data_IF_408205369486
#
_entry.id   IF_408205369486
#
_cell.length_a   1.000
_cell.length_b   1.000
_cell.length_c   1.000
_cell.angle_alpha   90.00
_cell.angle_beta   90.00
_cell.angle_gamma   90.00
#
_symmetry.space_group_name_H-M   'P 1'
#
loop_
_entity.id
_entity.type
_entity.pdbx_description
1 polymer ?
#
# COMPACT_ATOMS: atom_id res chain seq x y z
N UNK A 1 -0.15 -16.09 -72.38
CA UNK A 1 -0.87 -16.81 -70.99
C UNK A 1 -0.21 -17.99 -70.83
N UNK A 2 0.09 -18.00 -69.28
CA UNK A 2 0.91 -19.30 -68.56
C UNK A 2 2.41 -18.48 -68.69
N UNK A 3 2.59 -18.30 -67.33
CA UNK A 3 3.58 -18.90 -66.86
C UNK A 3 3.44 -17.95 -65.14
N UNK A 4 2.91 -18.50 -64.08
CA UNK A 4 2.39 -17.76 -62.93
C UNK A 4 2.45 -18.98 -61.88
N UNK A 5 3.00 -19.55 -60.58
CA UNK A 5 2.85 -19.88 -59.58
C UNK A 5 3.67 -21.38 -59.75
N UNK A 6 4.77 -21.21 -59.50
CA UNK A 6 4.95 -22.15 -58.20
C UNK A 6 6.29 -21.91 -57.40
N UNK A 7 5.57 -21.10 -55.95
CA UNK A 7 6.49 -20.79 -54.95
C UNK A 7 5.66 -21.01 -53.54
N UNK A 8 5.24 -22.39 -53.39
CA UNK A 8 4.64 -22.59 -51.86
C UNK A 8 4.75 -24.08 -51.20
N UNK A 9 5.72 -24.59 -51.41
CA UNK A 9 6.36 -25.93 -51.45
C UNK A 9 7.11 -26.05 -49.95
N UNK A 10 6.16 -25.57 -48.30
CA UNK A 10 7.14 -25.89 -47.37
C UNK A 10 6.18 -26.36 -46.39
N UNK A 11 4.73 -26.71 -46.98
CA UNK A 11 3.67 -26.76 -45.50
C UNK A 11 3.03 -28.11 -45.73
N UNK A 12 3.51 -28.85 -46.82
CA UNK A 12 3.09 -29.91 -46.86
C UNK A 12 3.30 -31.63 -46.71
N UNK A 13 3.84 -31.49 -46.10
CA UNK A 13 4.54 -32.72 -45.31
C UNK A 13 4.43 -33.41 -43.60
N UNK A 14 3.99 -32.57 -43.00
CA UNK A 14 3.25 -32.48 -41.76
C UNK A 14 2.00 -33.82 -41.05
N UNK A 15 2.02 -34.64 -40.90
CA UNK A 15 1.08 -35.69 -40.37
C UNK A 15 0.28 -34.76 -39.55
N UNK A 16 -1.33 -35.03 -39.34
CA UNK A 16 -2.21 -34.57 -38.63
C UNK A 16 -1.44 -34.82 -37.05
N UNK A 17 -1.03 -36.09 -37.12
CA UNK A 17 -0.54 -36.72 -35.69
C UNK A 17 0.77 -35.81 -35.03
N UNK A 18 1.55 -35.51 -36.15
CA UNK A 18 2.93 -34.76 -35.25
C UNK A 18 2.35 -33.27 -35.59
N UNK A 19 1.47 -32.61 -35.59
CA UNK A 19 1.16 -31.23 -35.20
C UNK A 19 0.56 -31.38 -34.52
N UNK A 20 -0.35 -32.39 -33.77
CA UNK A 20 -0.61 -32.71 -32.35
C UNK A 20 0.50 -32.61 -31.47
N UNK A 21 1.64 -33.38 -31.88
CA UNK A 21 2.72 -34.14 -31.05
C UNK A 21 3.56 -32.93 -30.46
N UNK A 22 3.61 -32.40 -31.22
CA UNK A 22 4.49 -30.75 -31.19
C UNK A 22 3.58 -29.83 -30.47
N UNK A 23 2.24 -29.97 -30.42
CA UNK A 23 1.18 -29.03 -29.97
C UNK A 23 1.23 -29.51 -28.29
N UNK A 24 1.80 -30.93 -28.03
CA UNK A 24 1.80 -31.61 -26.74
C UNK A 24 2.27 -30.67 -25.26
N UNK A 25 1.48 -30.11 -24.55
CA UNK A 25 2.30 -29.54 -23.42
C UNK A 25 3.15 -30.55 -22.86
N UNK A 26 4.81 -30.39 -22.94
CA UNK A 26 5.54 -30.88 -21.71
C UNK A 26 5.43 -30.91 -20.33
N UNK A 27 6.16 -31.14 -19.98
CA UNK A 27 6.35 -31.27 -18.45
C UNK A 27 6.18 -30.02 -17.61
N UNK A 28 7.63 -29.33 -18.47
CA UNK A 28 7.98 -28.13 -17.95
C UNK A 28 7.10 -26.68 -18.14
N UNK A 29 6.21 -26.73 -19.35
CA UNK A 29 5.20 -26.41 -19.98
C UNK A 29 4.17 -26.12 -18.96
N UNK A 30 3.93 -27.65 -18.55
CA UNK A 30 2.53 -27.53 -17.32
C UNK A 30 2.97 -27.06 -16.04
N UNK A 31 4.22 -27.62 -15.70
CA UNK A 31 4.91 -26.62 -14.59
C UNK A 31 4.53 -24.75 -14.60
N UNK A 32 5.39 -24.42 -15.31
CA UNK A 32 5.66 -23.27 -15.64
C UNK A 32 3.94 -22.29 -15.90
N UNK A 33 3.07 -23.28 -16.43
CA UNK A 33 1.55 -22.84 -16.35
C UNK A 33 0.70 -22.85 -15.04
N UNK A 34 1.61 -24.21 -14.60
CA UNK A 34 0.92 -24.22 -13.38
C UNK A 34 1.87 -23.26 -12.21
N UNK A 35 2.86 -22.58 -12.33
CA UNK A 35 3.40 -21.44 -11.08
C UNK A 35 3.07 -20.42 -12.04
N UNK A 36 2.42 -20.02 -13.23
CA UNK A 36 1.71 -18.57 -13.84
C UNK A 36 0.51 -18.74 -13.18
N UNK A 37 -0.37 -19.51 -13.11
CA UNK A 37 -1.60 -19.86 -12.60
C UNK A 37 -1.68 -19.50 -10.88
N UNK A 38 -0.89 -20.48 -10.71
CA UNK A 38 -0.32 -20.00 -8.79
C UNK A 38 0.13 -18.01 -8.83
N UNK A 39 0.80 -17.96 -9.45
CA UNK A 39 1.25 -16.69 -9.03
C UNK A 39 0.16 -15.20 -9.73
N UNK A 40 -0.67 -15.92 -10.47
CA UNK A 40 -1.77 -14.96 -10.21
C UNK A 40 -2.69 -14.94 -9.01
N UNK A 41 -2.61 -15.49 -8.48
CA UNK A 41 -3.63 -16.25 -7.15
C UNK A 41 -2.42 -15.75 -6.17
N UNK A 42 -1.37 -15.33 -6.32
CA UNK A 42 -0.23 -14.74 -5.79
C UNK A 42 -0.32 -13.31 -4.40
N UNK A 43 -1.36 -13.23 -3.62
CA UNK A 43 -1.73 -11.99 -2.77
C UNK A 43 -0.39 -11.88 -1.97
N UNK A 44 -0.27 -9.90 -3.04
CA UNK A 44 1.24 -9.54 -2.26
C UNK A 44 0.84 -9.28 -1.03
N UNK A 45 1.70 -9.47 -0.12
CA UNK A 45 1.25 -8.86 1.49
C UNK A 45 1.60 -7.88 1.48
N UNK A 46 1.01 -6.49 2.10
CA UNK A 46 1.70 -5.47 2.63
C UNK A 46 1.88 -5.18 3.64
N UNK A 47 3.31 -4.46 3.88
CA UNK A 47 3.75 -4.50 5.25
C UNK A 47 2.45 -2.86 5.82
N UNK A 48 2.75 -3.02 7.07
CA UNK A 48 2.23 -2.12 8.06
C UNK A 48 2.73 -1.83 8.85
N UNK A 49 3.02 -0.47 9.28
CA UNK A 49 3.49 0.36 10.44
C UNK A 49 2.37 0.11 12.01
N UNK A 50 1.58 -0.40 12.12
CA UNK A 50 0.27 -0.26 12.91
C UNK A 50 0.76 0.20 14.31
N UNK A 51 2.04 -0.16 15.33
CA UNK A 51 2.24 0.09 15.77
C UNK A 51 3.25 1.06 16.33
N UNK A 52 3.56 1.84 17.64
CA UNK A 52 4.50 2.43 17.95
C UNK A 52 5.83 1.69 18.01
N UNK A 53 7.13 2.12 17.98
CA UNK A 53 8.00 1.46 17.98
C UNK A 53 9.22 1.29 16.62
N UNK A 54 10.35 0.52 16.95
CA UNK A 54 11.22 0.32 16.05
C UNK A 54 10.97 -0.79 15.53
N UNK A 55 10.81 -0.45 14.03
CA UNK A 55 10.77 -1.85 12.79
C UNK A 55 12.12 -1.69 12.15
N UNK A 56 12.52 -2.89 12.03
CA UNK A 56 14.13 -3.35 11.77
C UNK A 56 13.95 -4.31 10.48
N UNK A 57 13.96 -3.57 9.39
CA UNK A 57 13.64 -4.23 7.94
C UNK A 57 14.44 -4.46 7.02
N UNK A 58 14.42 -5.47 6.55
CA UNK A 58 15.68 -5.47 4.98
C UNK A 58 14.72 -5.45 3.62
N UNK A 59 15.50 -4.10 3.38
CA UNK A 59 15.04 -3.58 1.96
C UNK A 59 15.64 -4.50 0.70
N UNK A 60 14.91 -4.80 0.08
CA UNK A 60 15.27 -6.00 -1.49
C UNK A 60 15.33 -5.63 -2.69
N UNK A 61 16.86 -5.86 -3.50
CA UNK A 61 17.14 -5.30 -4.52
C UNK A 61 15.54 -5.80 -5.55
N UNK A 62 15.46 -4.42 -6.72
CA UNK A 62 14.28 -5.04 -7.70
C UNK A 62 14.86 -6.71 -8.17
N UNK A 63 14.30 -7.92 -8.63
CA UNK A 63 14.47 -9.00 -9.04
C UNK A 63 14.73 -8.77 -10.67
N UNK A 64 15.75 -9.13 -10.78
CA UNK A 64 15.94 -9.43 -12.69
C UNK A 64 15.00 -9.85 -13.27
N UNK A 65 14.52 -9.74 -14.23
CA UNK A 65 13.53 -10.22 -15.60
C UNK A 65 13.66 -12.20 -15.53
N UNK A 66 12.81 -12.64 -15.60
CA UNK A 66 12.88 -14.43 -15.88
C UNK A 66 13.99 -14.72 -16.99
N UNK A 67 14.15 -14.34 -18.05
CA UNK A 67 15.39 -14.37 -18.21
C UNK A 67 17.07 -13.89 -17.91
N UNK A 68 17.24 -13.52 -16.52
CA UNK A 68 18.05 -12.70 -16.13
C UNK A 68 18.57 -11.34 -16.40
N UNK A 69 17.88 -11.33 -17.30
CA UNK A 69 18.37 -9.51 -17.68
C UNK A 69 18.33 -8.66 -16.75
N UNK A 70 18.27 -7.59 -16.03
CA UNK A 70 18.08 -7.04 -14.99
C UNK A 70 16.94 -5.81 -15.48
N UNK A 71 15.57 -5.85 -14.55
CA UNK A 71 14.58 -4.75 -14.92
C UNK A 71 15.32 -3.62 -15.27
N UNK A 72 15.61 -3.26 -13.83
CA UNK A 72 15.98 -1.85 -13.79
C UNK A 72 17.20 -2.14 -12.22
N UNK A 73 18.40 -0.64 -12.53
CA UNK A 73 18.75 -0.77 -10.74
C UNK A 73 17.98 -0.06 -9.95
N UNK A 74 18.09 -0.62 -8.92
CA UNK A 74 16.77 -0.33 -7.49
C UNK A 74 16.91 -0.80 -7.08
N UNK A 75 15.84 -0.78 -5.92
CA UNK A 75 14.97 -1.41 -4.97
C UNK A 75 13.63 -1.02 -4.89
N UNK A 76 13.48 0.35 -5.34
CA UNK A 76 12.09 0.75 -5.39
C UNK A 76 11.32 1.39 -6.83
N UNK A 77 9.99 0.93 -6.83
CA UNK A 77 9.45 1.91 -7.87
C UNK A 77 8.50 3.09 -7.10
N UNK A 78 8.49 4.35 -8.59
CA UNK A 78 7.57 5.86 -7.77
C UNK A 78 6.45 5.19 -8.29
N UNK A 79 5.33 5.36 -6.81
CA UNK A 79 3.84 4.98 -7.25
C UNK A 79 2.97 6.32 -7.09
N UNK A 80 2.56 6.59 -7.88
CA UNK A 80 0.81 7.49 -7.99
C UNK A 80 -0.55 7.01 -7.28
N UNK A 81 -0.99 7.47 -6.35
CA UNK A 81 -1.72 6.94 -6.14
C UNK A 81 -3.01 7.79 -5.31
N UNK A 82 -4.19 7.36 -5.46
CA UNK A 82 -5.14 8.57 -4.64
C UNK A 82 -6.13 7.50 -3.71
N UNK A 83 -6.82 8.04 -2.78
CA UNK A 83 -7.59 7.13 -2.04
C UNK A 83 -8.78 7.60 -2.39
N UNK A 84 -10.11 7.38 -2.79
CA UNK A 84 -11.09 7.44 -3.03
C UNK A 84 -12.24 7.00 -1.93
N UNK A 85 -12.65 8.14 -1.64
CA UNK A 85 -14.00 7.67 -0.15
C UNK A 85 -14.89 8.09 -1.09
N UNK A 86 -15.51 6.87 -1.10
CA UNK A 86 -17.04 6.83 -1.60
C UNK A 86 -17.75 6.76 -1.04
N UNK A 87 -18.99 7.24 -1.08
CA UNK A 87 -20.43 7.47 0.08
C UNK A 87 -20.99 6.21 -0.38
N UNK A 88 -21.73 5.60 0.32
CA UNK A 88 -22.44 4.49 -0.18
C UNK A 88 -24.47 5.18 -0.04
N UNK A 89 -24.88 4.68 -1.07
CA UNK A 89 -26.21 4.90 -1.10
C UNK A 89 -26.81 4.30 -0.03
N UNK A 90 -27.25 5.00 1.06
CA UNK A 90 -27.88 5.12 1.87
C UNK A 90 -29.77 4.94 2.06
N UNK A 91 -30.78 4.17 2.30
CA UNK A 91 -31.98 3.88 2.56
C UNK A 91 -32.06 4.64 4.19
N UNK A 92 -31.92 5.82 4.14
CA UNK A 92 -32.33 6.70 5.19
C UNK A 92 -31.49 6.44 6.95
N UNK A 93 -30.76 5.75 6.74
CA UNK A 93 -29.56 5.81 7.88
C UNK A 93 -28.05 5.97 7.40
N UNK A 94 -27.82 6.41 8.25
CA UNK A 94 -26.14 7.04 8.46
C UNK A 94 -25.06 6.58 7.21
N UNK A 95 -25.03 7.32 6.71
CA UNK A 95 -23.84 7.52 5.61
C UNK A 95 -22.63 6.36 6.01
N UNK A 96 -22.90 5.32 4.95
CA UNK A 96 -21.32 4.53 5.55
C UNK A 96 -20.56 4.70 3.82
N UNK A 97 -19.10 4.69 5.01
CA UNK A 97 -18.09 5.31 3.61
C UNK A 97 -17.63 4.00 2.80
N UNK A 98 -17.25 3.62 1.76
CA UNK A 98 -16.24 2.86 1.12
C UNK A 98 -14.72 3.54 0.62
N UNK A 99 -13.62 2.68 0.77
CA UNK A 99 -12.38 3.18 0.35
C UNK A 99 -11.88 2.19 -0.61
N UNK A 100 -11.22 3.18 -1.93
CA UNK A 100 -10.70 2.31 -3.06
C UNK A 100 -9.53 3.03 -3.32
N UNK A 101 -8.52 2.31 -2.96
CA UNK A 101 -7.44 3.12 -3.69
C UNK A 101 -6.90 2.57 -5.11
N UNK A 102 -6.67 3.72 -6.14
CA UNK A 102 -6.28 3.81 -7.34
C UNK A 102 -5.30 4.41 -8.03
N UNK A 103 -4.44 3.62 -8.30
CA UNK A 103 -3.43 4.37 -9.62
C UNK A 103 -3.40 5.45 -10.57
N UNK A 104 -2.52 6.00 -11.01
CA UNK A 104 -3.08 7.45 -11.94
C UNK A 104 -3.18 5.87 -13.24
N UNK A 105 -4.12 6.25 -14.02
CA UNK A 105 -4.67 5.30 -15.32
C UNK A 105 -3.12 5.58 -15.74
N UNK A 106 -2.48 6.66 -16.51
CA UNK A 106 -1.05 6.85 -17.07
C UNK A 106 0.23 6.06 -16.73
N UNK A 107 0.01 5.72 -15.63
CA UNK A 107 1.36 5.16 -14.83
C UNK A 107 0.78 3.60 -15.35
N UNK A 108 -0.74 2.74 -15.30
CA UNK A 108 -1.17 1.76 -15.69
C UNK A 108 -0.87 1.30 -16.95
N UNK A 109 -0.10 2.49 -18.19
CA UNK A 109 -0.54 2.17 -19.24
C UNK A 109 -1.21 2.84 -20.08
N UNK A 110 -2.23 3.36 -20.07
CA UNK A 110 -3.50 3.82 -20.34
C UNK A 110 -3.51 5.33 -20.86
N UNK A 111 -4.06 5.72 -21.99
CA UNK A 111 -4.03 6.74 -22.52
C UNK A 111 -4.24 8.20 -22.30
N UNK A 112 -5.49 8.02 -21.00
CA UNK A 112 -5.82 8.72 -20.62
C UNK A 112 -6.42 8.21 -19.40
N UNK A 113 -6.56 9.68 -18.35
CA UNK A 113 -6.60 10.10 -16.67
C UNK A 113 -8.28 10.39 -16.31
N UNK A 114 -8.95 9.98 -16.02
CA UNK A 114 -10.08 10.42 -15.55
C UNK A 114 -10.34 11.63 -14.55
N UNK A 115 -9.36 11.18 -13.33
CA UNK A 115 -9.42 11.68 -12.25
C UNK A 115 -8.49 13.16 -12.77
N UNK A 116 -7.53 13.21 -13.26
CA UNK A 116 -6.22 14.39 -13.66
C UNK A 116 -7.13 15.25 -14.78
N UNK A 117 -7.93 14.67 -15.76
CA UNK A 117 -9.27 15.61 -16.38
C UNK A 117 -10.14 16.33 -15.77
N UNK A 118 -10.61 15.71 -14.86
CA UNK A 118 -12.00 15.89 -13.70
C UNK A 118 -11.16 17.39 -12.57
N UNK A 119 -10.06 16.73 -12.58
CA UNK A 119 -9.24 18.00 -11.39
C UNK A 119 -9.01 19.22 -12.29
N UNK A 120 -8.81 19.10 -13.66
CA UNK A 120 -8.35 20.08 -14.29
C UNK A 120 -9.36 21.38 -14.79
N UNK A 121 -10.58 20.87 -14.90
CA UNK A 121 -11.92 21.33 -15.14
C UNK A 121 -12.54 21.20 -14.31
N UNK A 122 -12.31 20.84 -13.13
CA UNK A 122 -12.64 21.50 -11.55
C UNK A 122 -11.86 22.57 -11.20
N UNK A 123 -11.00 22.46 -11.58
CA UNK A 123 -10.04 23.84 -10.86
C UNK A 123 -10.51 25.09 -11.66
N UNK A 124 -10.31 24.80 -13.28
CA UNK A 124 -11.03 25.92 -14.29
C UNK A 124 -12.59 26.50 -14.03
N UNK A 125 -13.48 25.97 -13.45
CA UNK A 125 -14.77 25.96 -13.37
C UNK A 125 -14.83 26.81 -11.84
N UNK A 126 -13.95 26.30 -10.65
CA UNK A 126 -13.72 27.30 -9.24
C UNK A 126 -13.01 28.31 -9.75
N UNK A 127 -12.22 28.69 -10.49
CA UNK A 127 -11.59 29.71 -10.76
C UNK A 127 -12.56 30.54 -11.56
N UNK A 128 -13.09 30.32 -12.93
CA UNK A 128 -14.71 31.30 -13.38
C UNK A 128 -15.78 31.32 -12.65
N UNK A 129 -15.78 30.59 -11.29
CA UNK A 129 -16.75 31.41 -10.16
C UNK A 129 -16.23 32.10 -9.33
N UNK A 130 -14.90 32.43 -9.79
CA UNK A 130 -14.33 33.10 -8.46
C UNK A 130 -13.80 32.78 -7.16
N UNK A 131 -13.90 31.25 -6.95
CA UNK A 131 -13.51 30.55 -5.81
C UNK A 131 -12.56 29.98 -6.12
N UNK A 132 -11.40 30.51 -5.50
CA UNK A 132 -9.94 30.73 -5.46
C UNK A 132 -9.52 29.74 -4.32
N UNK A 133 -10.43 29.56 -3.12
CA UNK A 133 -9.79 28.38 -2.25
C UNK A 133 -10.20 27.32 -2.42
N UNK A 134 -11.54 27.04 -3.21
CA UNK A 134 -12.32 25.34 -4.33
C UNK A 134 -11.10 25.36 -4.83
N UNK A 135 -10.55 25.84 -5.80
CA UNK A 135 -9.39 25.59 -7.26
C UNK A 135 -8.27 25.49 -5.91
N UNK A 136 -7.71 25.54 -5.21
CA UNK A 136 -7.13 25.51 -4.21
C UNK A 136 -6.62 24.03 -3.39
N UNK A 137 -8.20 23.85 -3.09
CA UNK A 137 -8.30 22.71 -2.80
C UNK A 137 -8.16 21.54 -3.32
N UNK A 138 -9.16 21.44 -4.53
CA UNK A 138 -9.12 20.60 -5.51
C UNK A 138 -7.69 20.30 -6.32
N UNK A 139 -6.90 21.28 -6.50
CA UNK A 139 -5.17 21.20 -7.05
C UNK A 139 -4.49 20.91 -5.98
N UNK A 140 -5.26 20.39 -4.51
CA UNK A 140 -4.43 20.03 -3.44
C UNK A 140 -4.30 18.63 -3.23
N UNK A 141 -3.61 17.89 -2.67
CA UNK A 141 -3.44 16.71 -2.35
C UNK A 141 -4.97 15.77 -1.39
N UNK A 142 -4.73 14.68 -1.92
CA UNK A 142 -6.15 14.16 -1.36
C UNK A 142 -5.97 14.43 0.33
N UNK A 143 -4.99 14.57 1.30
CA UNK A 143 -5.34 14.68 2.44
C UNK A 143 -6.07 15.99 2.60
N UNK A 144 -5.78 16.91 1.84
CA UNK A 144 -6.61 18.15 1.97
C UNK A 144 -8.44 17.96 1.31
N UNK A 145 -8.80 16.40 0.72
CA UNK A 145 -9.80 16.71 -0.10
C UNK A 145 -9.88 17.32 -1.61
N UNK A 146 -8.35 17.21 -1.74
CA UNK A 146 -7.77 17.26 -3.82
C UNK A 146 -7.78 16.29 -4.32
N UNK A 147 -7.66 16.49 -5.24
CA UNK A 147 -7.64 15.22 -5.96
C UNK A 147 -6.19 14.77 -7.26
N UNK A 148 -5.43 16.10 -6.33
CA UNK A 148 -3.77 15.92 -6.51
C UNK A 148 -3.40 13.56 -5.95
N UNK A 149 -3.18 12.86 -7.05
CA UNK A 149 -2.31 11.44 -6.57
C UNK A 149 -0.79 11.74 -5.98
N UNK A 150 -1.14 11.42 -4.96
CA UNK A 150 -0.05 11.26 -3.75
C UNK A 150 0.75 10.38 -4.33
N UNK A 151 2.85 11.06 -4.11
CA UNK A 151 3.58 10.36 -4.80
C UNK A 151 4.42 9.60 -3.49
N UNK A 152 4.75 8.26 -3.90
CA UNK A 152 5.30 7.75 -2.65
C UNK A 152 5.82 6.96 -3.89
N UNK A 153 6.97 5.66 -2.92
CA UNK A 153 8.06 5.04 -3.32
C UNK A 153 7.20 3.49 -2.78
N UNK A 154 7.26 2.12 -3.40
CA UNK A 154 7.01 0.99 -3.37
C UNK A 154 8.61 -0.10 -3.46
N UNK A 155 8.59 -0.91 -2.46
CA UNK A 155 9.73 -1.57 -2.25
C UNK A 155 9.54 -2.88 -1.90
N UNK A 156 9.82 -4.26 -2.28
CA UNK A 156 9.78 -5.50 -1.23
C UNK A 156 10.94 -5.73 0.18
N UNK A 157 10.54 -5.95 0.76
CA UNK A 157 11.03 -6.12 2.30
C UNK A 157 10.95 -7.61 3.05
N UNK A 158 11.75 -7.85 3.93
CA UNK A 158 11.79 -8.75 4.90
C UNK A 158 11.57 -7.87 6.53
N UNK A 159 10.35 -7.96 7.02
CA UNK A 159 10.61 -7.83 8.38
C UNK A 159 11.49 -8.35 9.83
N UNK A 160 12.46 -7.77 10.01
CA UNK A 160 13.43 -8.89 10.75
C UNK A 160 13.13 -9.27 11.90
N UNK A 161 11.64 -8.52 12.42
CA UNK A 161 11.01 -9.21 14.05
C UNK A 161 10.06 -10.41 13.56
N UNK A 162 10.02 -9.97 11.80
CA UNK A 162 8.64 -11.22 11.79
C UNK A 162 9.13 -11.63 10.41
N UNK A 163 10.61 -12.09 10.71
CA UNK A 163 10.84 -13.34 9.35
C UNK A 163 10.30 -14.12 8.45
N UNK A 164 9.14 -14.67 9.50
CA UNK A 164 8.24 -16.22 9.04
C UNK A 164 7.24 -15.50 8.12
N UNK A 165 6.68 -14.54 8.41
CA UNK A 165 5.57 -13.97 7.74
C UNK A 165 6.01 -13.47 6.01
N UNK A 166 7.40 -14.24 5.55
CA UNK A 166 8.01 -13.58 4.33
C UNK A 166 8.10 -12.48 3.85
N UNK A 167 7.79 -12.43 2.06
CA UNK A 167 8.04 -11.27 1.62
C UNK A 167 7.06 -10.12 1.70
N UNK A 168 7.27 -8.81 1.81
CA UNK A 168 6.40 -7.93 2.07
C UNK A 168 6.49 -6.72 1.25
N UNK A 169 5.62 -6.03 0.51
CA UNK A 169 5.31 -5.02 -0.42
C UNK A 169 5.36 -4.03 1.06
N UNK A 170 6.56 -2.61 1.18
CA UNK A 170 6.03 -1.09 1.86
C UNK A 170 6.02 0.09 0.86
N UNK A 171 5.21 0.67 0.99
CA UNK A 171 5.01 2.08 0.65
C UNK A 171 5.46 3.07 1.35
N UNK A 172 6.08 4.39 1.11
CA UNK A 172 7.13 4.80 1.76
C UNK A 172 6.55 6.29 0.83
N UNK A 173 5.90 7.49 1.79
CA UNK A 173 5.58 8.58 1.20
C UNK A 173 7.09 9.55 0.31
N UNK A 174 6.68 10.40 -0.54
CA UNK A 174 8.23 11.18 -0.96
C UNK A 174 8.61 11.19 0.01
N UNK A 175 8.21 12.02 1.15
CA UNK A 175 9.61 12.52 2.39
C UNK A 175 10.34 11.26 3.08
N UNK A 176 9.46 10.39 3.50
CA UNK A 176 9.95 9.43 3.57
C UNK A 176 11.50 8.60 2.85
N UNK A 177 10.88 8.43 1.86
CA UNK A 177 12.12 7.83 0.67
C UNK A 177 13.46 8.68 0.77
N UNK A 178 12.65 10.15 0.32
CA UNK A 178 13.63 10.87 0.86
C UNK A 178 14.90 10.73 1.12
N UNK A 179 14.19 10.99 2.77
CA UNK A 179 15.31 10.49 4.28
C UNK A 179 15.73 9.49 4.71
N UNK A 180 15.26 8.15 3.57
CA UNK A 180 15.82 6.91 3.77
C UNK A 180 17.18 6.98 2.57
N UNK A 181 16.36 7.65 1.24
CA UNK A 181 17.99 7.85 0.40
C UNK A 181 19.02 8.67 0.42
N UNK A 182 18.46 9.63 1.34
CA UNK A 182 19.75 10.85 1.68
C UNK A 182 20.54 10.18 2.84
N UNK A 183 20.17 9.28 3.89
CA UNK A 183 20.69 8.18 4.84
C UNK A 183 21.73 7.26 3.92
N UNK A 184 21.22 6.97 2.97
CA UNK A 184 21.53 5.85 2.28
C UNK A 184 23.01 6.03 1.21
N UNK A 185 22.66 7.47 0.75
CA UNK A 185 23.97 8.19 -0.10
C UNK A 185 24.89 8.37 0.96
N UNK A 186 24.95 9.21 2.22
CA UNK A 186 26.09 9.46 3.39
C UNK A 186 26.44 7.96 3.71
N UNK A 187 25.70 7.06 3.75
CA UNK A 187 26.91 5.76 4.32
C UNK A 187 27.11 5.38 3.36
N UNK A 188 26.74 4.96 2.03
CA UNK A 188 27.50 5.00 0.80
C UNK A 188 28.78 5.05 0.48
N UNK A 189 28.73 6.71 0.36
CA UNK A 189 30.05 7.69 0.21
C UNK A 189 30.89 7.12 1.32
N UNK A 190 31.02 6.83 2.45
CA UNK A 190 31.64 7.06 3.38
C UNK A 190 32.29 4.90 3.01
N UNK A 191 31.55 4.45 2.55
CA UNK A 191 31.41 2.85 2.33
C UNK A 191 32.97 2.75 1.23
N UNK A 192 32.39 3.82 0.01
CA UNK A 192 33.03 3.49 -1.23
C UNK A 192 34.96 4.47 -1.09
N UNK A 193 34.80 5.27 -0.01
CA UNK A 193 36.31 5.84 -0.47
C UNK A 193 37.30 4.69 0.23
N UNK A 194 36.64 3.46 1.16
CA UNK A 194 37.23 2.38 1.57
C UNK A 194 37.45 1.59 0.27
N UNK A 195 36.22 1.16 -0.12
CA UNK A 195 36.11 0.21 -1.13
C UNK A 195 35.11 0.49 -2.09
N UNK A 196 35.88 1.18 -3.67
CA UNK A 196 35.38 1.75 -4.55
C UNK A 196 34.32 0.84 -5.07
N UNK A 197 34.16 -0.77 -4.86
CA UNK A 197 33.16 -1.24 -5.90
C UNK A 197 31.90 -1.69 -4.47
N UNK A 198 32.14 -1.19 -3.66
CA UNK A 198 31.28 -1.39 -2.10
C UNK A 198 29.80 -1.29 -2.73
N UNK A 199 28.76 -2.21 -2.76
CA UNK A 199 27.43 -2.70 -3.32
C UNK A 199 26.64 -1.55 -2.53
N UNK A 200 25.09 -1.35 -2.91
CA UNK A 200 24.36 -0.55 -2.27
C UNK A 200 24.27 -0.95 -0.64
N UNK A 201 24.02 0.00 0.22
CA UNK A 201 24.44 -0.72 2.04
C UNK A 201 23.12 -0.84 2.07
N UNK A 202 21.81 -0.68 1.82
CA UNK A 202 20.67 -1.27 2.14
C UNK A 202 19.87 -2.19 1.46
N UNK A 203 20.37 -2.58 -0.08
CA UNK A 203 19.63 -3.02 -0.79
C UNK A 203 20.64 -4.23 -1.51
N UNK A 204 21.21 -3.99 -1.58
CA UNK A 204 22.19 -5.62 -1.70
C UNK A 204 22.00 -6.86 -1.16
N UNK A 205 22.72 -8.15 -2.32
CA UNK A 205 22.05 -9.42 -1.95
C UNK A 205 22.84 -9.47 -0.84
N UNK A 206 24.42 -8.95 -0.28
CA UNK A 206 24.96 -9.35 0.57
C UNK A 206 25.41 -8.82 1.83
N UNK A 207 25.48 -7.84 1.39
CA UNK A 207 26.31 -6.40 2.18
C UNK A 207 25.16 -5.28 2.40
N UNK A 208 23.94 -5.62 2.82
CA UNK A 208 23.34 -4.59 3.23
C UNK A 208 22.48 -4.13 4.56
N UNK A 209 22.61 -3.34 5.27
CA UNK A 209 22.64 -2.92 6.59
C UNK A 209 20.75 -3.10 6.63
N UNK A 210 20.60 -3.37 7.66
CA UNK A 210 19.33 -2.90 8.86
C UNK A 210 18.80 -1.97 8.27
N UNK A 211 17.55 -1.20 7.87
CA UNK A 211 16.85 -0.32 7.99
C UNK A 211 16.24 -0.12 8.98
N UNK A 212 15.94 0.90 9.72
CA UNK A 212 15.49 1.04 11.08
C UNK A 212 14.38 2.05 10.89
N UNK A 213 12.92 1.94 10.61
CA UNK A 213 11.86 3.34 10.76
C UNK A 213 11.15 2.94 12.41
N UNK A 214 12.11 4.11 13.02
CA UNK A 214 11.35 4.60 14.62
C UNK A 214 9.81 5.10 14.36
N UNK A 215 8.66 4.47 14.23
CA UNK A 215 7.16 5.30 14.30
C UNK A 215 7.52 5.84 15.73
N UNK A 216 7.15 6.95 16.43
CA UNK A 216 7.13 7.20 17.54
C UNK A 216 5.98 8.66 17.50
N UNK A 217 5.37 9.26 18.58
CA UNK A 217 4.41 10.14 19.12
C UNK A 217 5.54 11.71 19.35
N UNK A 218 5.35 12.98 18.47
CA UNK A 218 5.74 14.01 18.31
C UNK A 218 5.07 15.02 18.83
N UNK A 219 4.24 15.09 20.44
CA UNK A 219 3.06 15.40 20.98
C UNK A 219 1.99 15.44 19.95
N UNK A 220 0.86 15.61 19.51
CA UNK A 220 -0.36 15.33 18.96
C UNK A 220 0.40 14.37 17.59
N UNK A 221 1.02 14.70 16.86
CA UNK A 221 1.95 14.21 15.52
C UNK A 221 2.62 12.90 15.62
N UNK A 222 2.40 11.79 14.62
CA UNK A 222 2.98 10.71 14.39
C UNK A 222 4.42 11.37 13.63
N UNK A 223 5.36 10.77 14.08
CA UNK A 223 6.62 11.33 13.20
C UNK A 223 7.04 9.87 12.90
N UNK A 224 8.06 9.94 11.51
CA UNK A 224 8.89 8.58 11.00
C UNK A 224 10.53 9.09 11.16
N UNK A 225 10.83 8.59 12.15
CA UNK A 225 12.37 8.25 11.66
C UNK A 225 13.52 7.53 11.25
N UNK A 226 14.18 7.51 9.84
CA UNK A 226 14.49 6.46 9.37
C UNK A 226 15.77 6.49 9.91
N UNK A 227 16.90 5.41 10.06
CA UNK A 227 18.26 5.24 10.73
C UNK A 227 18.45 3.89 9.45
N UNK A 228 19.49 3.77 9.25
CA UNK A 228 20.55 2.70 8.87
C UNK A 228 21.84 1.82 9.82
N UNK A 229 21.17 0.92 10.64
CA UNK A 229 22.08 0.32 11.59
C UNK A 229 23.58 -0.61 11.03
N UNK A 230 24.09 0.77 10.40
CA UNK A 230 25.62 0.07 10.07
C UNK A 230 26.52 -0.35 11.02
N UNK A 231 26.12 -0.61 12.71
CA UNK A 231 26.82 -1.63 13.49
C UNK A 231 26.58 -2.86 14.05
N UNK A 232 25.27 -3.12 13.03
CA UNK A 232 25.35 -4.37 13.04
C UNK A 232 25.77 -5.30 11.85
N UNK A 233 25.57 -6.51 12.16
CA UNK A 233 26.14 -6.98 11.04
C UNK A 233 25.34 -7.15 9.66
N UNK A 234 25.92 -7.60 8.17
CA UNK A 234 24.85 -6.80 7.14
C UNK A 234 24.65 -8.53 7.35
N UNK A 235 23.30 -8.25 6.18
CA UNK A 235 22.21 -9.38 6.44
C UNK A 235 21.83 -10.29 5.07
N UNK A 236 22.77 -10.93 4.72
CA UNK A 236 22.84 -11.41 3.43
C UNK A 236 21.43 -12.67 3.29
N UNK A 237 21.01 -11.78 1.85
CA UNK A 237 19.67 -13.39 1.88
C UNK A 237 20.06 -14.66 1.58
N UNK A 238 18.95 -15.49 1.66
CA UNK A 238 19.32 -16.96 1.45
C UNK A 238 18.90 -17.29 0.44
N UNK A 239 19.60 -18.65 -0.24
CA UNK A 239 18.92 -18.98 -1.21
C UNK A 239 16.80 -19.61 -1.26
N UNK A 240 16.62 -19.53 -0.38
CA UNK A 240 15.04 -19.29 -0.27
C UNK A 240 14.78 -17.51 -0.34
N UNK A 241 14.94 -17.15 0.25
CA UNK A 241 14.61 -15.99 0.30
C UNK A 241 14.47 -15.27 -1.14
N UNK A 242 15.61 -15.27 -2.19
CA UNK A 242 15.91 -15.15 -3.13
C UNK A 242 15.44 -15.96 -4.51
N UNK A 243 14.67 -16.89 -3.98
CA UNK A 243 13.87 -17.61 -4.91
C UNK A 243 12.44 -17.11 -4.75
N UNK A 244 12.60 -16.79 -3.76
CA UNK A 244 10.71 -16.45 -3.31
C UNK A 244 10.69 -14.32 -4.01
N UNK A 245 11.67 -13.69 -3.57
CA UNK A 245 11.73 -13.31 -4.49
C UNK A 245 11.93 -12.39 -6.19
N UNK A 246 12.44 -13.95 -6.65
CA UNK A 246 11.95 -13.98 -8.03
C UNK A 246 10.76 -14.05 -8.34
N UNK A 247 10.35 -15.15 -7.58
CA UNK A 247 8.87 -15.59 -8.11
C UNK A 247 8.05 -14.65 -7.48
N UNK A 248 8.31 -13.57 -6.68
CA UNK A 248 7.48 -12.96 -6.90
C UNK A 248 6.57 -11.62 -7.57
N UNK A 249 5.13 -11.45 -8.00
CA UNK A 249 4.90 -10.74 -8.67
C UNK A 249 5.79 -9.22 -8.99
N UNK A 250 6.03 -8.79 -10.17
CA UNK A 250 6.95 -7.58 -10.63
C UNK A 250 6.16 -6.52 -9.88
N UNK A 251 6.87 -5.39 -9.09
CA UNK A 251 6.13 -4.25 -7.94
C UNK A 251 5.14 -3.51 -9.21
N UNK A 252 5.64 -3.56 -10.65
CA UNK A 252 4.93 -2.88 -11.13
C UNK A 252 3.25 -3.26 -11.87
N UNK A 253 3.60 -4.62 -11.55
CA UNK A 253 2.37 -5.29 -12.26
C UNK A 253 1.64 -5.33 -11.32
N UNK A 254 1.70 -5.13 -9.82
CA UNK A 254 0.75 -4.69 -8.74
C UNK A 254 0.25 -3.21 -8.54
N UNK A 255 1.01 -2.46 -8.60
CA UNK A 255 1.10 -1.18 -8.04
C UNK A 255 0.14 -0.76 -8.89
N UNK A 256 0.37 -0.75 -10.52
CA UNK A 256 0.26 0.10 -11.83
C UNK A 256 -1.29 -1.02 -12.10
N UNK A 257 -1.80 -1.32 -11.68
CA UNK A 257 -2.88 -2.22 -11.64
C UNK A 257 -4.12 -0.91 -11.63
N UNK A 258 -4.46 -1.55 -13.12
CA UNK A 258 -6.18 -0.41 -12.97
C UNK A 258 -7.29 -1.11 -13.70
N UNK A 259 -7.96 -1.68 -13.38
CA UNK A 259 -9.15 -2.53 -13.86
C UNK A 259 -10.30 -1.73 -13.83
N UNK A 260 -11.30 -2.23 -14.69
CA UNK A 260 -12.71 -2.09 -15.17
C UNK A 260 -13.41 -2.05 -13.25
N UNK A 261 -13.36 -2.72 -12.19
CA UNK A 261 -13.50 -1.94 -10.63
C UNK A 261 -13.34 -0.91 -10.84
N UNK A 262 -11.83 -0.27 -10.55
CA UNK A 262 -11.42 0.69 -10.33
C UNK A 262 -11.84 1.77 -11.44
N UNK A 263 -11.84 2.01 -13.17
CA UNK A 263 -12.44 2.83 -13.60
C UNK A 263 -14.57 2.93 -12.68
N UNK A 264 -14.56 2.08 -12.38
CA UNK A 264 -16.27 2.05 -11.93
C UNK A 264 -16.39 2.69 -10.41
N UNK A 265 -15.30 2.20 -10.16
CA UNK A 265 -15.22 3.20 -8.43
C UNK A 265 -14.50 4.65 -8.15
N UNK A 266 -13.75 5.13 -9.34
CA UNK A 266 -13.66 6.19 -10.29
C UNK A 266 -14.43 7.41 -10.72
N UNK A 267 -15.39 6.73 -11.46
CA UNK A 267 -16.55 6.98 -11.50
C UNK A 267 -17.63 7.69 -10.81
N UNK A 268 -17.91 6.94 -9.94
CA UNK A 268 -18.92 7.19 -8.50
C UNK A 268 -18.19 8.07 -7.83
N UNK A 269 -17.23 7.98 -7.36
CA UNK A 269 -16.35 9.09 -6.97
C UNK A 269 -16.11 10.31 -7.50
N UNK A 270 -16.21 10.41 -8.70
CA UNK A 270 -16.24 11.59 -9.55
C UNK A 270 -17.72 12.40 -9.78
N UNK A 271 -18.49 11.65 -9.72
CA UNK A 271 -20.30 11.84 -9.49
C UNK A 271 -20.39 12.50 -7.93
N UNK A 272 -19.76 11.96 -7.11
CA UNK A 272 -19.96 12.19 -5.92
C UNK A 272 -19.09 13.63 -5.52
N UNK A 273 -17.98 14.23 -6.32
CA UNK A 273 -17.14 15.15 -5.98
C UNK A 273 -17.85 16.59 -6.73
N UNK A 274 -18.56 15.75 -7.84
CA UNK A 274 -19.68 16.63 -8.75
C UNK A 274 -20.30 17.69 -7.59
N UNK A 275 -21.35 16.50 -6.89
CA UNK A 275 -22.15 17.17 -5.79
C UNK A 275 -21.29 17.64 -5.32
N UNK A 276 -20.45 17.47 -4.51
CA UNK A 276 -19.78 17.90 -3.44
C UNK A 276 -19.14 19.29 -3.72
N UNK A 277 -18.72 19.42 -4.75
CA UNK A 277 -18.50 20.94 -5.43
C UNK A 277 -19.30 21.87 -6.10
N UNK A 278 -20.43 21.52 -6.39
CA UNK A 278 -21.62 22.31 -6.91
C UNK A 278 -21.47 22.20 -8.17
N UNK A 279 -21.02 21.15 -8.97
CA UNK A 279 -20.33 21.06 -10.01
C UNK A 279 -21.61 20.21 -11.31
N UNK A 280 -21.20 19.98 -12.35
CA UNK A 280 -21.69 18.86 -13.47
C UNK A 280 -20.64 18.58 -14.48
N UNK A 281 -19.62 18.47 -14.03
CA UNK A 281 -18.39 18.22 -15.09
C UNK A 281 -18.83 17.13 -15.31
N UNK A 282 -19.02 16.06 -14.74
CA UNK A 282 -19.48 14.37 -15.58
C UNK A 282 -20.26 14.17 -16.32
N UNK A 283 -21.00 14.90 -16.80
CA UNK A 283 -22.08 14.95 -18.05
C UNK A 283 -21.46 15.80 -19.01
N UNK A 284 -19.88 16.34 -19.11
CA UNK A 284 -19.43 16.90 -19.96
C UNK A 284 -19.10 15.93 -20.91
N UNK A 285 -18.71 16.66 -22.53
CA UNK A 285 -18.56 15.29 -23.49
C UNK A 285 -17.47 15.10 -23.46
N UNK A 286 -16.44 15.84 -23.09
CA UNK A 286 -15.26 15.76 -22.67
C UNK A 286 -14.91 14.28 -21.53
N UNK A 287 -15.13 14.87 -20.39
CA UNK A 287 -15.19 13.22 -18.98
C UNK A 287 -16.42 12.16 -20.00
N UNK A 288 -17.54 12.21 -20.64
CA UNK A 288 -17.40 11.00 -21.52
C UNK A 288 -16.94 10.23 -22.52
N UNK A 289 -16.23 11.53 -23.44
CA UNK A 289 -15.15 10.25 -24.11
C UNK A 289 -13.78 10.14 -23.44
N UNK A 290 -13.50 10.51 -22.07
CA UNK A 290 -11.81 9.90 -21.26
C UNK A 290 -12.62 8.81 -20.78
N UNK A 291 -13.87 8.40 -20.53
CA UNK A 291 -14.57 7.41 -19.43
C UNK A 291 -14.64 6.34 -20.76
N UNK A 292 -15.07 6.68 -21.88
CA UNK A 292 -15.43 5.78 -22.90
C UNK A 292 -13.83 5.14 -23.85
N UNK A 293 -13.07 6.14 -23.83
CA UNK A 293 -11.69 5.83 -24.39
C UNK A 293 -11.06 5.05 -23.35
N UNK A 294 -10.93 5.37 -22.21
CA UNK A 294 -10.14 4.09 -21.13
C UNK A 294 -11.26 2.75 -20.77
N UNK A 295 -12.45 2.51 -20.88
CA UNK A 295 -13.07 1.76 -20.90
C UNK A 295 -12.99 1.06 -22.20
N UNK A 296 -12.77 0.75 -23.05
CA UNK A 296 -11.93 0.48 -24.66
C UNK A 296 -10.71 0.17 -24.39
N UNK A 297 -9.85 0.67 -24.06
CA UNK A 297 -8.40 0.07 -23.40
C UNK A 297 -8.21 -0.82 -22.69
N UNK A 298 -8.92 -0.82 -20.86
CA UNK A 298 -9.21 -2.17 -20.78
C UNK A 298 -9.49 -3.42 -21.28
N UNK A 299 -8.93 -4.41 -20.72
CA UNK A 299 -8.73 -5.66 -21.32
C UNK A 299 -10.47 -6.49 -21.48
N UNK A 300 -10.20 -6.58 -22.53
CA UNK A 300 -12.49 -7.48 -22.54
C UNK A 300 -12.44 -8.48 -21.34
N UNK A 301 -11.32 -9.20 -21.29
CA UNK A 301 -11.53 -10.28 -19.89
C UNK A 301 -11.84 -10.07 -18.95
N UNK A 302 -11.47 -8.94 -18.76
CA UNK A 302 -11.65 -8.11 -17.18
C UNK A 302 -13.13 -8.13 -17.05
N UNK A 303 -13.92 -8.70 -16.55
CA UNK A 303 -15.11 -9.21 -15.70
C UNK A 303 -15.76 -8.26 -14.34
N UNK A 304 -14.40 -7.66 -13.63
CA UNK A 304 -14.63 -6.86 -12.32
C UNK A 304 -15.22 -5.65 -12.59
N UNK A 305 -16.14 -5.79 -11.70
CA UNK A 305 -17.21 -4.85 -11.38
C UNK A 305 -17.19 -3.88 -10.41
N UNK A 306 -17.63 -2.70 -10.33
CA UNK A 306 -17.54 -2.11 -9.02
C UNK A 306 -18.96 -2.08 -8.03
N UNK A 307 -19.14 -2.43 -6.92
CA UNK A 307 -20.03 -2.23 -6.47
C UNK A 307 -19.84 -2.20 -4.96
N UNK A 308 -21.20 -1.45 -4.62
CA UNK A 308 -21.19 -0.87 -3.24
C UNK A 308 -21.96 -1.84 -2.17
N UNK A 309 -21.92 -3.21 -2.65
CA UNK A 309 -22.22 -4.34 -1.79
C UNK A 309 -21.20 -5.41 -1.95
N UNK A 310 -20.79 -5.84 -0.12
CA UNK A 310 -19.61 -6.27 -0.44
C UNK A 310 -19.71 -8.07 0.00
N UNK A 311 -20.34 -8.49 -0.67
CA UNK A 311 -20.82 -9.52 -0.59
C UNK A 311 -20.34 -10.36 -1.45
N UNK A 312 -19.97 -9.95 -3.13
CA UNK A 312 -19.20 -10.22 -3.88
C UNK A 312 -17.94 -10.93 -3.70
N UNK A 313 -17.57 -12.14 -4.27
CA UNK A 313 -16.10 -12.88 -4.34
C UNK A 313 -14.89 -11.57 -4.51
N UNK A 314 -15.57 -11.00 -5.95
CA UNK A 314 -14.37 -10.18 -6.35
C UNK A 314 -14.00 -8.49 -5.44
N UNK A 315 -14.65 -8.11 -4.79
CA UNK A 315 -14.61 -6.85 -3.92
C UNK A 315 -13.42 -7.10 -2.97
N UNK A 316 -13.48 -8.91 -2.56
CA UNK A 316 -12.33 -8.69 -1.65
C UNK A 316 -11.21 -9.16 -1.90
N UNK A 317 -10.99 -9.62 -3.05
CA UNK A 317 -9.56 -9.99 -3.97
C UNK A 317 -9.18 -8.47 -4.62
N UNK A 318 -10.39 -7.38 -4.94
CA UNK A 318 -9.56 -6.39 -5.37
C UNK A 318 -8.87 -5.20 -4.24
N UNK A 319 -9.92 -5.28 -2.95
CA UNK A 319 -8.81 -4.43 -1.69
C UNK A 319 -7.92 -4.90 -1.53
N UNK A 320 -7.46 -6.09 -1.43
CA UNK A 320 -6.09 -6.75 -1.11
C UNK A 320 -4.68 -6.58 -1.74
N UNK A 321 -5.15 -5.84 -2.81
CA UNK A 321 -4.07 -5.89 -4.01
C UNK A 321 -3.61 -4.81 -3.96
N UNK A 322 -4.39 -3.72 -3.28
CA UNK A 322 -4.13 -2.42 -3.61
C UNK A 322 -4.69 -1.56 -2.10
N UNK A 323 -4.28 -2.60 -1.16
CA UNK A 323 -4.91 -1.82 0.23
C UNK A 323 -3.71 -0.63 0.68
N UNK A 324 -3.62 0.36 0.63
CA UNK A 324 -4.01 1.51 1.35
C UNK A 324 -5.20 1.72 1.96
N UNK A 325 -5.44 0.78 2.79
CA UNK A 325 -6.54 0.26 3.60
C UNK A 325 -5.99 1.61 4.67
N UNK A 326 -7.23 2.19 5.60
CA UNK A 326 -7.30 3.06 6.76
C UNK A 326 -6.42 2.89 7.66
N UNK A 327 -5.07 3.23 7.88
CA UNK A 327 -4.34 3.28 9.00
C UNK A 327 -4.78 3.66 10.14
N UNK A 328 -4.11 3.27 11.23
CA UNK A 328 -4.13 3.98 12.82
C UNK A 328 -3.78 5.86 12.15
N UNK A 329 -2.63 5.69 11.83
CA UNK A 329 -1.89 7.17 11.51
C UNK A 329 -2.99 7.88 10.73
N UNK A 330 -3.67 7.75 9.68
CA UNK A 330 -4.46 7.87 8.98
C UNK A 330 -5.37 8.88 9.53
N UNK A 331 -6.20 8.27 11.03
CA UNK A 331 -7.30 8.51 11.65
C UNK A 331 -6.82 9.57 12.95
N UNK A 332 -5.58 9.16 13.27
CA UNK A 332 -4.75 10.27 14.31
C UNK A 332 -4.51 11.65 13.75
N UNK A 333 -4.10 11.57 12.08
CA UNK A 333 -3.78 12.75 11.76
C UNK A 333 -5.00 13.92 11.47
N UNK A 334 -6.40 12.90 10.69
CA UNK A 334 -7.77 13.17 10.81
C UNK A 334 -8.01 14.25 11.78
N UNK A 335 -7.76 13.59 13.05
CA UNK A 335 -8.17 13.86 14.44
C UNK A 335 -7.35 15.28 14.80
N UNK A 336 -5.86 15.52 14.02
CA UNK A 336 -5.95 16.67 14.73
C UNK A 336 -6.30 17.79 13.46
N UNK A 337 -6.29 17.60 12.43
CA UNK A 337 -7.16 18.68 11.67
C UNK A 337 -8.27 19.01 12.09
N UNK A 338 -9.03 18.17 12.61
CA UNK A 338 -10.45 18.58 13.53
C UNK A 338 -10.35 19.16 14.49
N UNK A 339 -8.83 19.17 15.46
CA UNK A 339 -9.02 19.77 16.35
C UNK A 339 -8.05 21.38 15.99
N UNK A 340 -7.56 20.84 14.94
CA UNK A 340 -6.95 22.82 14.32
C UNK A 340 -7.77 23.66 13.62
N UNK A 341 -8.48 22.79 13.00
CA UNK A 341 -9.77 23.94 12.74
C UNK A 341 -11.21 23.69 14.26
N UNK A 342 -10.54 23.58 14.93
CA UNK A 342 -11.80 23.88 15.82
C UNK A 342 -13.55 22.68 15.65
N UNK A 343 -13.39 21.81 15.15
CA UNK A 343 -14.22 21.27 15.01
C UNK A 343 -14.70 20.21 15.84
N UNK A 344 -15.38 19.66 16.30
CA UNK A 344 -15.62 19.06 17.63
C UNK A 344 -16.14 17.53 17.26
N UNK A 345 -16.44 16.41 17.94
CA UNK A 345 -16.96 15.05 17.51
C UNK A 345 -18.57 15.29 16.80
N UNK A 346 -19.14 16.21 17.85
CA UNK A 346 -20.21 16.21 17.12
C UNK A 346 -20.44 17.09 15.60
N UNK A 347 -19.95 17.54 15.46
CA UNK A 347 -19.81 18.10 13.74
C UNK A 347 -19.70 17.00 12.82
N UNK A 348 -20.02 17.81 11.47
CA UNK A 348 -20.32 16.69 10.50
C UNK A 348 -18.86 15.85 10.73
N UNK A 349 -17.74 16.53 10.22
CA UNK A 349 -16.92 15.90 10.05
C UNK A 349 -16.32 15.30 11.11
N UNK A 350 -16.75 15.38 12.37
CA UNK A 350 -16.14 15.21 14.08
C UNK A 350 -16.91 13.49 13.46
N UNK A 351 -18.15 13.48 12.96
CA UNK A 351 -19.45 12.32 13.09
C UNK A 351 -18.06 11.53 12.09
N UNK A 352 -17.89 12.22 10.70
CA UNK A 352 -17.37 11.51 9.98
C UNK A 352 -15.89 10.82 10.38
N UNK A 353 -14.68 11.20 10.92
CA UNK A 353 -13.87 10.67 11.63
C UNK A 353 -14.64 9.53 12.69
N UNK A 354 -14.77 9.61 13.30
CA UNK A 354 -16.05 8.42 14.16
C UNK A 354 -16.33 7.28 13.23
N UNK A 355 -16.49 7.66 12.02
CA UNK A 355 -17.21 6.39 11.13
C UNK A 355 -16.04 5.63 10.28
N UNK A 356 -14.92 6.36 9.95
CA UNK A 356 -13.32 5.85 10.01
C UNK A 356 -12.81 4.82 10.66
N UNK A 357 -13.04 5.90 12.21
CA UNK A 357 -12.74 4.69 13.12
C UNK A 357 -13.59 3.20 13.82
N UNK A 358 -14.54 3.53 13.54
CA UNK A 358 -15.78 2.26 13.04
C UNK A 358 -15.11 1.14 12.01
N UNK A 359 -15.15 1.69 11.07
CA UNK A 359 -14.09 0.96 10.05
C UNK A 359 -12.81 0.28 10.20
N UNK A 360 -11.96 1.03 10.64
CA UNK A 360 -10.79 0.38 10.79
C UNK A 360 -11.22 -0.76 12.29
N UNK A 361 -11.61 -0.26 13.09
CA UNK A 361 -11.89 -1.56 14.13
C UNK A 361 -12.45 -3.07 13.53
N UNK A 362 -13.94 -2.22 12.88
CA UNK A 362 -14.29 -3.92 12.00
C UNK A 362 -13.35 -4.71 10.51
N UNK A 363 -12.41 -3.41 9.99
CA UNK A 363 -11.47 -3.70 9.45
C UNK A 363 -10.72 -4.73 10.44
N UNK A 364 -9.61 -4.36 11.48
CA UNK A 364 -8.98 -5.05 11.99
C UNK A 364 -9.47 -5.41 13.40
N UNK A 365 -10.49 -6.56 13.22
CA UNK A 365 -10.90 -7.06 14.08
C UNK A 365 -11.02 -6.97 15.57
N UNK A 366 -11.27 -5.34 16.37
CA UNK A 366 -10.40 -5.20 17.60
C UNK A 366 -11.49 -5.55 18.38
N UNK A 367 -11.75 -5.72 19.77
CA UNK A 367 -12.48 -6.11 20.32
C UNK A 367 -13.19 -4.54 21.04
N UNK A 368 -13.25 -3.71 20.44
CA UNK A 368 -13.17 -2.36 21.44
C UNK A 368 -15.08 -2.14 20.87
N UNK A 369 -15.59 -1.67 21.75
CA UNK A 369 -17.23 -1.86 21.55
C UNK A 369 -17.61 0.20 21.59
N UNK A 370 -18.15 0.18 20.79
CA UNK A 370 -18.23 1.96 20.72
C UNK A 370 -19.57 2.31 21.17
N UNK A 371 -19.50 3.17 22.67
CA UNK A 371 -20.76 3.74 22.81
C UNK A 371 -20.93 5.23 22.04
N UNK A 372 -21.94 5.94 22.70
CA UNK A 372 -22.50 7.33 22.69
C UNK A 372 -21.91 8.10 23.32
N UNK A 373 -21.29 7.94 24.42
CA UNK A 373 -20.14 8.98 25.28
C UNK A 373 -18.74 8.80 25.08
N UNK A 374 -18.67 8.07 23.96
CA UNK A 374 -16.85 7.96 24.20
C UNK A 374 -16.45 8.90 23.55
N UNK A 375 -15.68 9.66 23.04
CA UNK A 375 -15.09 10.72 22.21
C UNK A 375 -14.50 10.20 21.20
N UNK A 376 -14.39 10.97 20.33
CA UNK A 376 -13.10 10.37 19.11
C UNK A 376 -12.16 9.83 19.27
N UNK A 377 -11.00 10.83 20.24
CA UNK A 377 -10.45 10.84 21.19
C UNK A 377 -10.07 9.49 21.74
N UNK A 378 -11.05 8.96 22.53
CA UNK A 378 -11.33 7.85 23.54
C UNK A 378 -10.93 6.70 22.36
N UNK A 379 -11.85 7.01 21.75
CA UNK A 379 -11.66 5.71 20.36
C UNK A 379 -10.49 5.02 19.81
N UNK A 380 -10.00 6.33 18.97
CA UNK A 380 -8.45 6.18 19.11
C UNK A 380 -7.32 5.98 19.88
N UNK A 381 -7.31 6.15 21.08
CA UNK A 381 -6.42 5.97 22.02
C UNK A 381 -6.87 4.45 22.53
N UNK A 382 -7.89 4.28 23.07
CA UNK A 382 -8.55 2.55 22.93
C UNK A 382 -8.25 1.42 21.75
N UNK A 383 -8.04 2.06 20.72
CA UNK A 383 -7.53 1.54 19.32
C UNK A 383 -6.30 1.49 19.70
N UNK A 384 -5.71 2.43 19.60
CA UNK A 384 -3.78 2.61 20.05
C UNK A 384 -3.59 1.29 20.88
N UNK A 385 -4.20 1.15 22.33
CA UNK A 385 -3.99 0.65 23.49
C UNK A 385 -4.53 -0.80 23.27
N UNK A 386 -5.24 -1.37 22.14
CA UNK A 386 -5.85 -2.77 21.64
C UNK A 386 -4.25 -3.33 21.01
N UNK A 387 -4.27 -2.30 20.13
CA UNK A 387 -2.88 -2.97 19.03
C UNK A 387 -1.36 -2.29 19.98
N UNK A 388 -1.05 -1.85 20.56
CA UNK A 388 -0.12 -1.53 21.57
C UNK A 388 -0.10 -3.02 22.38
N UNK A 389 -0.87 -3.53 22.73
CA UNK A 389 -1.35 -4.60 23.63
C UNK A 389 -0.81 -4.72 25.11
N UNK A 390 -0.75 -5.49 25.97
CA UNK A 390 -0.72 -5.32 27.15
C UNK A 390 1.19 -4.88 27.60
N UNK A 391 1.22 -3.48 27.88
CA UNK A 391 2.63 -2.87 28.78
C UNK A 391 3.11 -3.82 29.99
N UNK A 392 4.34 -4.34 29.21
CA UNK A 392 4.81 -5.47 30.93
C UNK A 392 4.59 -4.23 32.05
N UNK A 393 3.67 -4.68 32.98
CA UNK A 393 3.56 -4.10 34.10
C UNK A 393 5.36 -3.39 34.82
N UNK A 394 5.67 -2.64 34.87
CA UNK A 394 7.17 -1.98 35.63
C UNK A 394 6.48 -2.98 36.78
N UNK A 395 7.88 -4.35 36.78
CA UNK A 395 7.45 -4.61 38.56
C UNK A 395 7.50 -3.64 39.42
N UNK A 396 6.72 -3.42 40.07
CA UNK A 396 6.71 -2.35 41.25
C UNK A 396 7.88 -2.53 42.11
N UNK A 397 8.55 -2.16 42.18
CA UNK A 397 10.02 -2.67 43.24
C UNK A 397 9.48 -3.33 44.74
N UNK A 398 9.15 -4.81 44.58
CA UNK A 398 8.97 -5.50 45.75
C UNK A 398 9.73 -4.86 46.61
N UNK A 399 9.73 -4.07 47.54
CA UNK A 399 10.74 -3.82 48.71
C UNK A 399 10.78 -5.15 49.55
N UNK A 400 12.36 -5.45 49.96
CA UNK A 400 12.56 -6.67 50.10
C UNK A 400 12.96 -6.53 51.66
N UNK A 401 11.61 -6.69 52.51
CA UNK A 401 11.50 -7.08 53.86
C UNK A 401 12.85 -8.27 53.90
N UNK A 402 13.60 -8.03 54.74
CA UNK A 402 14.66 -8.61 55.50
C UNK A 402 14.10 -9.13 56.48
N UNK A 403 13.10 -10.08 56.57
CA UNK A 403 13.20 -11.18 58.25
C UNK A 403 14.16 -11.99 58.48
N UNK A 404 14.41 -11.60 59.48
CA UNK A 404 15.76 -11.98 60.40
C UNK A 404 16.07 -13.82 60.05
N UNK A 405 16.76 -14.10 60.07
CA UNK A 405 17.93 -15.52 59.94
C UNK A 405 17.80 -15.97 61.69
N UNK A 406 16.64 -16.37 62.26
CA UNK A 406 16.82 -17.54 63.49
C UNK A 406 17.52 -18.19 63.41
N UNK A 407 19.03 -18.60 63.46
CA UNK A 407 19.59 -19.88 63.62
C UNK A 407 19.35 -20.45 64.80
N UNK A 408 19.32 -21.20 65.16
CA UNK A 408 19.22 -22.23 66.15
C UNK A 408 20.80 -22.73 66.85
N UNK A 409 20.89 -22.23 67.89
CA UNK A 409 21.69 -22.82 69.38
C UNK A 409 21.05 -23.87 69.68
N UNK A 410 22.54 -25.26 69.97
CA UNK A 410 22.08 -26.01 70.56
C UNK A 410 23.16 -26.17 72.29
N UNK A 411 22.27 -26.36 72.64
CA UNK A 411 22.89 -26.94 74.20
C UNK A 411 24.12 -27.46 74.51
N UNK A 412 24.72 -26.91 75.59
CA UNK A 412 25.64 -27.03 76.94
C UNK A 412 26.75 -28.52 76.15
N UNK A 413 28.06 -27.95 77.02
CA UNK A 413 28.68 -28.22 78.42
C UNK A 413 29.76 -27.65 77.99
N UNK A 414 30.62 -26.50 79.18
CA UNK A 414 30.29 -27.20 81.08
C UNK A 414 30.48 -25.72 81.77
#
# INVERSE_FOLDING_TARGET
MQEDLEKNNGMESMSIEEMFLKSQESYEDAQLRAQEENRSFARTEFFRMDKFGVYRLRILPIAPNQDGTPSRPGYEFPVHQLLLELEKPGNGAKASKMYVTVTRATDAGYSVDPIETYRKLAVAAAKEMGDEKLAEKIDGGSFGGGLKYGYGHCMYIYDLSERGKGLQMMTLSHAQFKELDERKFKLWSKKLQKNPSYPCPISSVREAYPVEIEKRKNGAKTEYIISIDNESDALPLSREELTALLAAPRIPEVIYRYTRYHLGATVEFLKQSDTLYGMNLMESDEMKEVIATLAAELPKDDTSEFSFDRRSKDNKENEQNGSGALSLDDLFERFEELQAEGLGDKTEEGQELRAMIRGYIDQERLPIRITRSTSNRELLDMIEHEIEGPKPEEETEAESDDEEQTEERPRRRR
#
